data_IF_622497911319
#
_entry.id   IF_622497911319
#
_cell.length_a   1.000
_cell.length_b   1.000
_cell.length_c   1.000
_cell.angle_alpha   90.00
_cell.angle_beta   90.00
_cell.angle_gamma   90.00
#
_symmetry.space_group_name_H-M   'P 1'
#
loop_
_entity.id
_entity.type
_entity.pdbx_description
1 polymer ?
#
# COMPACT_ATOMS: atom_id res chain seq x y z
N UNK A 1 15.57 -5.22 -4.26
CA UNK A 1 15.45 -3.51 -4.24
C UNK A 1 14.29 -3.40 -3.72
N UNK A 2 14.02 -1.95 -2.71
CA UNK A 2 13.12 -1.99 -2.37
C UNK A 2 12.94 -0.19 -2.50
N UNK A 3 11.16 -0.05 -3.19
CA UNK A 3 10.67 1.41 -2.85
C UNK A 3 9.93 1.67 -1.62
N UNK A 4 10.43 2.74 -0.99
CA UNK A 4 9.90 2.85 -0.13
C UNK A 4 9.71 4.49 0.09
N UNK A 5 8.12 5.16 0.44
CA UNK A 5 7.94 6.32 0.54
C UNK A 5 7.26 6.48 1.79
N UNK A 6 7.32 7.91 1.97
CA UNK A 6 7.08 8.30 3.43
C UNK A 6 6.26 9.54 3.06
N UNK A 7 5.28 9.66 3.99
CA UNK A 7 4.30 10.96 3.43
C UNK A 7 4.75 12.09 4.61
N UNK A 8 4.33 13.49 4.48
CA UNK A 8 4.51 14.29 5.55
C UNK A 8 4.20 14.09 7.11
N UNK A 9 3.42 13.25 7.03
CA UNK A 9 2.26 13.00 8.51
C UNK A 9 2.71 11.73 9.06
N UNK A 10 3.74 11.29 8.72
CA UNK A 10 4.63 10.25 8.90
C UNK A 10 4.01 9.13 8.55
N UNK A 11 3.09 8.89 7.49
CA UNK A 11 2.20 7.71 7.04
C UNK A 11 3.12 7.24 5.89
N UNK A 12 3.12 6.06 5.69
CA UNK A 12 4.33 5.70 4.47
C UNK A 12 3.92 4.14 3.66
N UNK A 13 4.13 4.15 2.46
CA UNK A 13 4.02 2.69 1.95
C UNK A 13 5.45 2.14 1.32
N UNK A 14 5.72 0.60 1.34
CA UNK A 14 6.65 0.30 0.86
C UNK A 14 6.24 -1.16 0.07
N UNK A 15 7.08 -1.14 -1.38
CA UNK A 15 6.82 -2.17 -2.18
C UNK A 15 8.52 -2.53 -2.55
N UNK A 16 7.87 -3.88 -2.72
CA UNK A 16 9.53 -4.98 -2.27
C UNK A 16 8.93 -6.07 -3.11
N UNK A 17 9.52 -6.57 -4.36
CA UNK A 17 9.41 -7.78 -5.11
C UNK A 17 10.56 -9.04 -3.97
N UNK A 18 9.44 -9.85 -3.67
CA UNK A 18 10.27 -11.02 -2.83
C UNK A 18 11.19 -11.73 -3.45
N UNK A 19 12.34 -12.06 -2.68
CA UNK A 19 13.18 -12.47 -3.24
C UNK A 19 13.28 -14.67 -3.53
N UNK A 20 12.21 -15.00 -3.09
CA UNK A 20 11.84 -16.91 -2.99
C UNK A 20 10.66 -16.80 -4.49
N UNK A 21 9.84 -16.29 -4.49
CA UNK A 21 8.60 -16.23 -5.34
C UNK A 21 8.30 -15.16 -6.11
N UNK A 22 7.60 -15.23 -7.10
CA UNK A 22 7.14 -14.19 -7.94
C UNK A 22 6.30 -13.56 -7.53
N UNK A 23 6.48 -12.25 -6.69
CA UNK A 23 5.22 -11.63 -6.26
C UNK A 23 6.00 -10.78 -5.29
N UNK A 24 5.07 -9.71 -5.88
CA UNK A 24 5.65 -8.05 -5.04
C UNK A 24 4.87 -7.90 -3.54
N UNK A 25 5.21 -7.57 -2.65
CA UNK A 25 4.68 -7.34 -1.40
C UNK A 25 4.50 -6.02 -1.33
N UNK A 26 3.32 -5.51 -0.92
CA UNK A 26 2.72 -3.95 -0.19
C UNK A 26 3.00 -4.21 1.00
N UNK A 27 3.56 -3.11 1.76
CA UNK A 27 3.39 -2.93 3.23
C UNK A 27 3.15 -1.49 3.26
N UNK A 28 1.53 -1.20 4.49
CA UNK A 28 1.49 0.16 4.50
C UNK A 28 1.33 0.64 5.81
N UNK A 29 1.43 1.83 6.23
CA UNK A 29 1.08 2.49 7.39
C UNK A 29 0.34 3.60 7.32
N UNK A 30 -0.42 4.14 8.06
CA UNK A 30 -1.32 5.68 7.75
C UNK A 30 -1.23 6.37 9.56
N UNK A 31 -0.85 7.06 9.44
CA UNK A 31 -0.96 8.40 10.57
C UNK A 31 -2.48 8.72 10.31
N UNK A 32 -2.89 8.82 11.56
CA UNK A 32 -4.27 9.58 12.08
C UNK A 32 -4.45 9.99 13.39
N UNK A 33 -4.98 10.98 13.54
CA UNK A 33 -5.35 11.23 15.50
C UNK A 33 -5.90 10.48 15.89
N UNK A 34 -6.73 9.53 15.62
CA UNK A 34 -7.68 8.50 16.04
C UNK A 34 -7.22 6.70 15.45
N UNK A 35 -7.43 5.75 16.10
CA UNK A 35 -7.46 4.75 15.66
C UNK A 35 -8.16 4.28 14.53
N UNK A 36 -9.69 5.12 14.81
CA UNK A 36 -10.68 4.67 13.68
C UNK A 36 -10.39 5.18 12.07
N UNK A 37 -10.16 6.64 12.39
CA UNK A 37 -9.60 7.21 11.01
C UNK A 37 -8.06 6.62 10.62
N UNK A 38 -7.37 6.28 11.20
CA UNK A 38 -6.14 5.56 10.87
C UNK A 38 -6.44 4.23 10.22
N UNK A 39 -7.09 3.66 10.55
CA UNK A 39 -8.07 2.17 10.29
C UNK A 39 -8.92 2.53 8.44
N UNK A 40 -9.29 3.56 8.76
CA UNK A 40 -10.46 4.47 7.55
C UNK A 40 -9.10 4.69 6.39
N UNK A 41 -8.11 5.20 6.75
CA UNK A 41 -6.95 5.55 5.63
C UNK A 41 -6.47 4.29 5.08
N UNK A 42 -6.26 3.29 6.25
CA UNK A 42 -5.54 1.89 5.80
C UNK A 42 -6.57 1.16 5.06
N UNK A 43 -8.20 0.97 5.19
CA UNK A 43 -8.86 0.26 4.38
C UNK A 43 -8.72 1.20 3.43
N UNK A 44 -9.28 2.58 2.79
CA UNK A 44 -8.94 3.01 1.42
C UNK A 44 -7.99 2.67 0.76
N UNK A 45 -6.82 3.25 1.36
CA UNK A 45 -5.78 2.79 0.59
C UNK A 45 -5.67 1.49 -0.34
N UNK A 46 -5.52 0.31 0.69
CA UNK A 46 -6.00 -1.28 -0.03
C UNK A 46 -6.69 -1.29 -0.86
N UNK A 47 -7.99 -0.79 -0.77
CA UNK A 47 -8.81 -0.88 -2.13
C UNK A 47 -8.78 -0.15 -3.19
N UNK A 48 -8.12 0.78 -3.12
CA UNK A 48 -7.72 1.73 -4.16
C UNK A 48 -6.53 0.85 -4.71
N UNK A 49 -5.52 0.32 -4.09
CA UNK A 49 -3.80 -0.19 -4.72
C UNK A 49 -4.47 -1.48 -5.48
N UNK A 50 -5.94 -2.65 -4.46
CA UNK A 50 -6.08 -3.32 -5.07
C UNK A 50 -7.00 -2.93 -6.68
N UNK A 51 -7.43 -2.03 -6.51
CA UNK A 51 -8.91 -1.27 -7.78
C UNK A 51 -7.46 -1.19 -8.89
N UNK A 52 -6.56 -0.55 -8.59
CA UNK A 52 -5.29 -0.12 -9.43
C UNK A 52 -4.85 -1.19 -9.92
N UNK A 53 -4.18 -1.80 -9.46
CA UNK A 53 -3.90 -3.60 -9.83
C UNK A 53 -4.56 -4.19 -10.59
N UNK A 54 -5.84 -4.54 -10.00
CA UNK A 54 -6.59 -5.15 -10.98
C UNK A 54 -7.19 -4.78 -12.21
N UNK A 55 -7.35 -3.22 -12.46
CA UNK A 55 -7.40 -2.85 -13.28
C UNK A 55 -6.02 -2.48 -14.50
N UNK A 56 -4.78 -2.74 -14.24
CA UNK A 56 -3.60 -2.89 -15.13
C UNK A 56 -3.75 -4.46 -15.75
N UNK A 57 -3.94 -5.04 -14.71
CA UNK A 57 -3.98 -6.64 -14.85
C UNK A 57 -4.85 -6.80 -16.19
N UNK A 58 -6.07 -6.26 -16.03
CA UNK A 58 -7.52 -7.08 -16.75
C UNK A 58 -7.39 -6.12 -18.15
N UNK A 59 -6.83 -5.25 -18.16
CA UNK A 59 -6.72 -4.36 -18.91
C UNK A 59 -5.67 -4.89 -20.46
N UNK A 60 -5.23 -6.18 -19.93
CA UNK A 60 -4.49 -6.93 -21.70
C UNK A 60 -5.81 -8.14 -21.43
#
# INVERSE_FOLDING_TARGET
NVLKIIFSDGSWYVLRPSGTEPKIKIYISFHAPTRKEAQQKVHLAKSTILQKIDSIIKSN
#
